data_IF_045907156434
#
_entry.id   IF_045907156434
#
_cell.length_a   1.000
_cell.length_b   1.000
_cell.length_c   1.000
_cell.angle_alpha   90.00
_cell.angle_beta   90.00
_cell.angle_gamma   90.00
#
_symmetry.space_group_name_H-M   'P 1'
#
loop_
_entity.id
_entity.type
_entity.pdbx_description
1 polymer ?
#
# COMPACT_ATOMS: atom_id res chain seq x y z
N UNK A 1 5.03 3.62 36.35
CA UNK A 1 6.19 3.94 35.25
C UNK A 1 5.90 3.41 34.36
N UNK A 2 5.65 3.87 33.30
CA UNK A 2 5.61 2.58 31.56
C UNK A 2 6.64 3.46 31.36
N UNK A 3 7.85 2.65 30.47
CA UNK A 3 8.74 3.11 29.69
C UNK A 3 9.01 2.07 28.23
N UNK A 4 9.27 2.59 27.36
CA UNK A 4 9.85 1.88 25.77
C UNK A 4 11.22 1.36 26.34
N UNK A 5 11.47 0.28 25.20
CA UNK A 5 12.98 -0.02 25.52
C UNK A 5 13.36 0.16 24.10
N UNK A 6 12.63 -0.34 23.43
CA UNK A 6 13.68 -1.10 21.79
C UNK A 6 12.17 -0.64 20.53
N UNK A 7 13.03 -0.11 19.35
CA UNK A 7 12.05 -0.37 18.45
C UNK A 7 12.62 -1.00 17.01
N UNK A 8 11.43 -2.07 16.96
CA UNK A 8 11.36 -3.04 15.86
C UNK A 8 11.21 -2.41 14.41
N UNK A 9 11.77 -2.66 13.14
CA UNK A 9 11.30 -1.79 12.19
C UNK A 9 10.82 -2.90 11.09
N UNK A 10 10.20 -3.27 10.72
CA UNK A 10 9.61 -3.97 9.08
C UNK A 10 9.59 -2.97 7.88
N UNK A 11 10.32 -3.56 7.06
CA UNK A 11 10.32 -3.15 5.38
C UNK A 11 9.15 -4.09 4.64
N UNK A 12 8.30 -3.69 4.59
CA UNK A 12 7.04 -3.89 3.61
C UNK A 12 7.58 -4.07 2.27
N UNK A 13 7.11 -4.88 1.55
CA UNK A 13 7.41 -5.01 0.13
C UNK A 13 6.22 -3.82 -0.57
N UNK A 14 6.67 -3.35 -1.42
CA UNK A 14 5.95 -2.54 -2.21
C UNK A 14 4.45 -3.09 -2.87
N UNK A 15 3.44 -3.16 -3.38
CA UNK A 15 2.86 -4.29 -4.48
C UNK A 15 1.54 -3.05 -5.01
N UNK A 16 1.36 -3.38 -6.34
CA UNK A 16 0.24 -2.85 -7.02
C UNK A 16 -1.44 -2.71 -6.26
N UNK A 17 -1.65 -1.85 -6.36
CA UNK A 17 -3.11 -1.72 -5.61
C UNK A 17 -4.33 -1.50 -7.07
N UNK A 18 -5.30 -1.59 -6.48
CA UNK A 18 -7.17 -1.39 -7.26
C UNK A 18 -7.57 0.12 -6.24
N UNK A 19 -7.00 -0.06 -5.17
CA UNK A 19 -7.61 1.02 -4.62
C UNK A 19 -8.16 2.30 -5.81
N UNK A 20 -9.06 2.70 -5.99
CA UNK A 20 -9.69 3.89 -6.41
C UNK A 20 -9.85 4.95 -5.76
N UNK A 21 -9.58 5.26 -4.57
CA UNK A 21 -9.09 6.61 -4.20
C UNK A 21 -8.13 7.56 -4.56
N UNK A 22 -6.71 7.38 -5.25
CA UNK A 22 -6.04 8.29 -5.67
C UNK A 22 -6.94 9.06 -7.29
N UNK A 23 -6.61 10.37 -6.85
CA UNK A 23 -6.82 10.97 -7.85
C UNK A 23 -6.73 10.93 -9.13
N UNK A 24 -5.49 10.20 -9.38
CA UNK A 24 -5.15 9.74 -10.75
C UNK A 24 -3.95 8.83 -11.09
N UNK A 25 -3.80 7.88 -11.93
CA UNK A 25 -2.28 6.76 -11.84
C UNK A 25 -2.39 5.57 -10.99
N UNK A 26 -1.68 4.87 -11.23
CA UNK A 26 -1.45 3.65 -10.22
C UNK A 26 -1.72 3.48 -8.84
N UNK A 27 -2.12 3.24 -7.74
CA UNK A 27 -2.64 3.15 -6.63
C UNK A 27 -1.10 2.18 -6.04
N UNK A 28 -0.53 2.22 -5.15
CA UNK A 28 0.37 1.20 -4.07
C UNK A 28 -0.19 0.87 -3.03
N UNK A 29 0.21 -0.12 -2.67
CA UNK A 29 -0.27 -0.33 -0.71
C UNK A 29 0.91 -1.22 -0.42
N UNK A 30 0.96 -1.88 0.65
CA UNK A 30 1.77 -2.51 1.14
C UNK A 30 1.32 -4.04 1.27
N UNK A 31 2.39 -4.60 0.55
CA UNK A 31 2.47 -6.64 0.56
C UNK A 31 2.36 -6.75 2.11
N UNK A 32 2.25 -8.33 2.23
CA UNK A 32 2.17 -9.00 3.41
C UNK A 32 3.85 -9.50 3.81
N UNK A 33 4.54 -9.68 2.42
CA UNK A 33 6.36 -9.94 2.40
C UNK A 33 6.96 -8.45 3.17
N UNK A 34 7.80 -8.62 4.13
CA UNK A 34 8.55 -8.31 4.79
C UNK A 34 10.19 -8.71 5.39
N UNK A 35 10.88 -7.81 5.44
CA UNK A 35 11.99 -7.97 5.57
C UNK A 35 12.34 -7.23 7.02
N UNK A 36 12.87 -7.90 8.27
CA UNK A 36 12.93 -7.56 9.40
C UNK A 36 14.45 -6.84 9.67
N UNK A 37 14.62 -5.84 10.13
CA UNK A 37 15.52 -4.74 10.63
C UNK A 37 16.21 -5.49 11.92
N UNK A 38 17.47 -5.08 11.96
CA UNK A 38 17.69 -4.61 13.44
C UNK A 38 16.91 -3.99 14.65
N UNK A 39 16.45 -4.86 16.02
CA UNK A 39 16.14 -3.69 16.78
C UNK A 39 17.01 -2.50 17.23
N UNK A 40 16.64 -1.16 17.42
CA UNK A 40 17.09 -0.53 18.15
C UNK A 40 16.80 0.12 19.39
N UNK A 41 17.25 0.65 20.27
CA UNK A 41 17.12 1.30 21.80
C UNK A 41 16.23 2.51 20.68
N UNK A 42 15.10 2.80 21.71
CA UNK A 42 14.07 4.10 21.37
C UNK A 42 14.95 5.30 21.44
N UNK A 43 15.49 5.46 22.10
CA UNK A 43 16.09 7.02 22.60
C UNK A 43 17.27 7.14 21.32
N UNK A 44 18.06 6.24 20.77
CA UNK A 44 19.13 6.37 19.09
C UNK A 44 17.79 6.37 18.23
N UNK A 45 16.88 5.87 17.88
CA UNK A 45 15.58 5.76 17.26
C UNK A 45 15.31 7.15 16.99
N UNK A 46 14.54 7.73 17.82
CA UNK A 46 14.37 9.41 17.76
C UNK A 46 15.52 10.31 17.90
N UNK A 47 16.80 10.13 18.20
CA UNK A 47 17.60 10.71 18.26
C UNK A 47 18.73 11.32 16.56
N UNK A 48 18.26 10.24 15.63
CA UNK A 48 18.51 10.24 14.21
C UNK A 48 18.01 11.18 13.08
N UNK A 49 16.52 11.39 13.92
CA UNK A 49 15.07 11.86 13.17
C UNK A 49 15.62 13.58 13.30
N UNK A 50 16.07 14.23 12.51
CA UNK A 50 15.83 15.30 12.08
C UNK A 50 14.99 16.43 13.53
N UNK A 51 15.48 17.01 14.72
CA UNK A 51 14.77 17.38 15.88
C UNK A 51 13.76 18.65 15.45
N UNK A 52 12.20 18.03 15.79
CA UNK A 52 10.94 19.13 14.86
C UNK A 52 10.80 18.91 13.32
N UNK A 53 11.37 17.82 12.98
CA UNK A 53 10.59 17.79 11.43
C UNK A 53 9.36 16.43 11.50
N UNK A 54 8.38 16.95 11.92
CA UNK A 54 6.97 16.63 11.62
C UNK A 54 6.46 16.85 10.45
N UNK A 55 6.38 15.85 9.22
CA UNK A 55 5.50 15.92 7.94
C UNK A 55 4.48 16.42 7.94
N UNK A 56 4.10 17.63 7.32
CA UNK A 56 3.40 18.47 6.38
C UNK A 56 2.27 17.34 5.80
N UNK A 57 1.02 16.95 5.67
CA UNK A 57 0.34 16.50 4.95
C UNK A 57 0.55 16.45 3.69
N UNK A 58 1.11 17.56 3.09
CA UNK A 58 1.90 17.49 1.28
C UNK A 58 2.79 16.71 1.02
N UNK A 59 3.59 16.49 2.71
CA UNK A 59 5.23 15.87 1.91
C UNK A 59 4.42 14.35 2.38
N UNK A 60 3.63 14.27 3.03
CA UNK A 60 2.74 12.48 2.72
C UNK A 60 2.16 12.01 1.43
N UNK A 61 1.78 13.24 0.61
CA UNK A 61 1.36 12.75 -0.97
C UNK A 61 2.60 12.35 -1.46
N UNK A 62 2.34 11.57 -2.34
CA UNK A 62 3.25 10.51 -3.44
C UNK A 62 2.98 11.05 -5.00
N UNK A 63 3.40 11.31 -5.43
CA UNK A 63 3.04 12.01 -6.85
C UNK A 63 3.04 11.23 -7.56
N UNK A 64 2.18 10.99 -9.00
CA UNK A 64 1.74 9.65 -9.64
C UNK A 64 3.11 9.45 -10.40
N UNK A 65 4.17 9.88 -11.29
CA UNK A 65 5.42 9.82 -11.42
C UNK A 65 6.43 9.20 -10.66
N UNK A 66 5.91 9.34 -9.40
CA UNK A 66 6.80 8.85 -8.10
C UNK A 66 6.36 6.90 -7.77
N UNK A 67 4.94 6.93 -7.72
CA UNK A 67 4.33 5.60 -7.69
C UNK A 67 4.30 5.09 -9.21
N UNK A 68 4.66 5.67 -10.07
CA UNK A 68 5.06 4.98 -11.72
C UNK A 68 6.54 4.02 -11.34
N UNK A 69 7.72 5.13 -10.48
CA UNK A 69 8.65 4.65 -10.84
C UNK A 69 8.83 3.63 -9.81
N UNK A 70 8.37 3.69 -8.36
CA UNK A 70 8.28 2.43 -7.45
C UNK A 70 7.52 0.86 -7.93
N UNK A 71 6.77 1.06 -8.94
CA UNK A 71 6.06 -0.10 -9.46
C UNK A 71 6.82 -0.71 -10.20
N UNK A 72 7.44 0.15 -11.01
CA UNK A 72 8.11 -0.21 -11.76
C UNK A 72 9.55 -0.52 -11.13
N UNK A 73 10.16 -0.51 -10.54
CA UNK A 73 11.44 -0.32 -9.50
C UNK A 73 11.05 -1.75 -8.87
N UNK A 74 9.58 -2.06 -8.21
CA UNK A 74 9.02 -2.90 -7.92
C UNK A 74 8.95 -4.29 -8.63
N UNK A 75 9.55 -4.15 -10.23
CA UNK A 75 9.06 -5.22 -10.99
C UNK A 75 7.80 -5.49 -11.85
N UNK A 76 6.91 -4.43 -12.04
CA UNK A 76 5.86 -4.14 -12.40
C UNK A 76 6.13 -3.69 -13.86
N UNK A 77 5.56 -4.58 -14.77
CA UNK A 77 5.29 -4.41 -15.83
C UNK A 77 4.61 -3.39 -16.30
N UNK A 78 4.67 -2.06 -17.59
CA UNK A 78 4.26 -1.33 -17.90
C UNK A 78 2.49 -1.85 -17.93
N UNK A 79 2.11 -2.83 -18.73
CA UNK A 79 0.97 -3.41 -18.93
C UNK A 79 0.01 -3.91 -17.82
N UNK A 80 0.96 -4.06 -16.70
CA UNK A 80 0.19 -4.64 -15.50
C UNK A 80 -0.58 -3.07 -14.79
N UNK A 81 0.83 -2.13 -14.83
CA UNK A 81 0.33 -0.60 -14.10
C UNK A 81 -1.23 -0.08 -15.13
N UNK A 82 -1.04 -0.26 -16.31
CA UNK A 82 -2.00 0.40 -17.10
C UNK A 82 -2.98 -0.45 -17.08
N UNK A 83 -3.00 -1.94 -16.52
CA UNK A 83 -4.53 -2.57 -16.44
C UNK A 83 -5.12 -1.76 -15.25
N UNK A 84 -4.11 -1.71 -14.13
CA UNK A 84 -4.50 -1.34 -13.04
C UNK A 84 -5.26 0.18 -12.93
N UNK A 85 -4.68 1.48 -13.66
CA UNK A 85 -5.42 2.48 -13.59
C UNK A 85 -6.38 2.24 -14.38
N UNK A 86 -7.07 1.22 -15.65
CA UNK A 86 -7.83 0.99 -16.13
C UNK A 86 -9.02 0.48 -14.70
N UNK A 87 -8.52 -0.08 -14.22
CA UNK A 87 -9.74 -0.76 -13.23
C UNK A 87 -10.01 0.25 -12.27
N UNK A 88 -9.09 1.02 -12.02
CA UNK A 88 -9.52 2.27 -10.62
C UNK A 88 -10.25 3.25 -11.54
N UNK A 89 -10.08 3.57 -12.76
CA UNK A 89 -11.21 4.30 -13.64
C UNK A 89 -12.47 3.85 -13.16
N UNK A 90 -12.38 2.67 -13.86
CA UNK A 90 -14.00 2.19 -14.00
C UNK A 90 -14.36 1.89 -12.57
N UNK A 91 -13.92 1.36 -11.64
CA UNK A 91 -14.23 1.61 -10.30
C UNK A 91 -15.13 3.04 -9.97
N UNK A 92 -14.13 4.27 -9.83
CA UNK A 92 -14.64 5.62 -10.07
C UNK A 92 -15.78 5.77 -10.59
N UNK A 93 -15.47 5.28 -12.11
CA UNK A 93 -16.94 5.77 -12.74
C UNK A 93 -18.42 4.97 -12.03
N UNK A 94 -18.42 3.34 -11.52
CA UNK A 94 -19.23 3.39 -11.07
C UNK A 94 -19.67 3.85 -9.51
N UNK A 95 -18.83 4.49 -9.16
CA UNK A 95 -18.71 5.00 -7.32
C UNK A 95 -19.96 6.31 -7.69
N UNK A 96 -19.82 7.00 -8.89
CA UNK A 96 -20.65 8.43 -9.38
C UNK A 96 -22.05 7.89 -9.46
N UNK A 97 -22.41 6.32 -9.56
CA UNK A 97 -23.89 6.08 -9.84
C UNK A 97 -24.17 5.43 -8.89
N UNK A 98 -23.89 5.86 -7.24
CA UNK A 98 -24.39 4.80 -6.29
C UNK A 98 -25.89 3.75 -6.12
N UNK A 99 -27.03 4.60 -6.94
CA UNK A 99 -28.26 4.41 -6.43
C UNK A 99 -28.29 3.66 -7.21
N UNK A 100 -27.84 2.73 -8.43
CA UNK A 100 -28.50 1.67 -9.14
C UNK A 100 -28.03 0.62 -8.45
N UNK A 101 -27.12 0.78 -7.85
CA UNK A 101 -26.30 -0.91 -7.32
C UNK A 101 -26.56 -1.18 -5.95
N UNK A 102 -27.52 -0.90 -5.66
CA UNK A 102 -27.67 -1.16 -3.96
C UNK A 102 -28.68 -2.49 -3.94
N UNK A 103 -29.54 -2.28 -4.95
CA UNK A 103 -30.76 -3.44 -4.92
C UNK A 103 -31.06 -4.70 -5.04
N UNK A 104 -29.46 -5.27 -5.83
CA UNK A 104 -29.78 -6.95 -5.14
C UNK A 104 -28.08 -7.62 -5.22
N UNK A 105 -27.21 -6.94 -6.31
CA UNK A 105 -26.31 -7.62 -6.59
C UNK A 105 -24.59 -7.11 -5.49
N UNK A 106 -24.96 -6.78 -4.72
CA UNK A 106 -23.43 -6.07 -4.12
C UNK A 106 -23.00 -7.41 -2.96
N UNK A 107 -23.41 -8.13 -2.67
CA UNK A 107 -22.94 -9.50 -2.53
C UNK A 107 -21.71 -10.26 -3.11
N UNK A 108 -22.20 -10.79 -4.43
CA UNK A 108 -21.90 -11.34 -5.52
C UNK A 108 -20.42 -10.80 -6.02
N UNK A 109 -20.20 -9.23 -5.15
CA UNK A 109 -19.19 -8.71 -6.74
C UNK A 109 -17.91 -9.02 -5.69
N UNK A 110 -18.13 -8.98 -3.67
CA UNK A 110 -17.42 -9.75 -3.14
C UNK A 110 -16.43 -11.01 -3.51
N UNK A 111 -17.41 -11.91 -4.17
CA UNK A 111 -16.86 -13.33 -4.55
C UNK A 111 -16.35 -13.43 -5.84
N UNK A 112 -16.15 -12.62 -6.50
CA UNK A 112 -15.79 -12.14 -7.39
C UNK A 112 -13.66 -11.13 -7.67
N UNK A 113 -13.82 -10.65 -6.34
CA UNK A 113 -12.65 -10.05 -6.10
C UNK A 113 -11.38 -11.59 -6.36
N UNK A 114 -10.41 -11.64 -7.06
CA UNK A 114 -9.40 -12.87 -6.67
C UNK A 114 -8.53 -12.12 -5.31
N UNK A 115 -8.31 -13.26 -4.64
CA UNK A 115 -7.62 -12.85 -3.45
C UNK A 115 -5.86 -12.38 -3.69
N UNK A 116 -5.69 -11.11 -3.10
CA UNK A 116 -4.29 -11.06 -3.74
C UNK A 116 -3.32 -11.75 -3.79
N UNK A 117 -2.62 -12.39 -4.33
CA UNK A 117 -1.67 -13.27 -4.89
C UNK A 117 -0.80 -12.72 -4.36
N UNK A 118 0.08 -12.92 -2.82
CA UNK A 118 1.20 -12.41 -2.05
C UNK A 118 2.45 -13.16 -3.31
N UNK A 119 3.58 -12.55 -4.13
CA UNK A 119 4.33 -12.95 -4.48
C UNK A 119 5.27 -14.04 -3.49
N UNK A 120 5.45 -13.72 -2.31
CA UNK A 120 6.35 -13.96 -1.23
C UNK A 120 5.10 -14.84 -0.91
N UNK A 121 5.20 -16.64 -0.63
CA UNK A 121 4.99 -17.53 0.77
C UNK A 121 5.21 -17.22 1.89
N UNK A 122 4.63 -17.00 2.58
CA UNK A 122 4.64 -16.75 4.07
C UNK A 122 5.68 -17.87 4.58
N UNK A 123 7.02 -17.82 4.88
CA UNK A 123 7.51 -18.73 5.49
C UNK A 123 7.63 -18.37 6.70
N UNK A 124 6.70 -19.29 7.61
CA UNK A 124 6.87 -19.14 8.85
C UNK A 124 8.54 -19.34 9.31
N UNK A 125 8.86 -18.52 10.53
CA UNK A 125 10.28 -18.34 11.15
C UNK A 125 9.70 -19.99 11.54
N UNK A 126 10.47 -21.26 11.32
CA UNK A 126 10.63 -22.67 12.30
C UNK A 126 11.43 -21.89 14.04
N UNK A 127 10.50 -21.94 14.61
CA UNK A 127 11.00 -21.79 16.20
C UNK A 127 12.04 -22.71 16.58
#
# INVERSE_FOLDING_TARGET
RVSFSTVDIRLYETVISFNPSCSEGPALELGWGYRQCDSLPVDKYEAIKPSGYRRDSKELIIPLGQRESILKEAGYSRQQIEKCIFIIHAGKTKRKNPVKLLSSSFSKLFDSIPNPISKHQFVPNSA
#
